data_IF_889501485414
#
_entry.id   IF_889501485414
#
_cell.length_a   1.000
_cell.length_b   1.000
_cell.length_c   1.000
_cell.angle_alpha   90.00
_cell.angle_beta   90.00
_cell.angle_gamma   90.00
#
_symmetry.space_group_name_H-M   'P 1'
#
loop_
_entity.id
_entity.type
_entity.pdbx_description
1 polymer ?
#
# COMPACT_ATOMS: atom_id res chain seq x y z
N UNK A 1 6.22 2.23 -25.22
CA UNK A 1 5.50 2.52 -23.60
C UNK A 1 4.78 3.90 -23.53
N UNK A 2 3.62 3.70 -23.45
CA UNK A 2 2.89 4.77 -22.57
C UNK A 2 3.53 5.50 -21.14
N UNK A 3 3.29 6.64 -21.34
CA UNK A 3 4.15 7.43 -19.79
C UNK A 3 3.60 7.05 -18.85
N UNK A 4 2.03 6.89 -18.96
CA UNK A 4 1.48 6.32 -17.66
C UNK A 4 1.75 4.80 -17.10
N UNK A 5 2.60 4.21 -18.29
CA UNK A 5 3.23 2.65 -17.63
C UNK A 5 4.83 3.21 -17.11
N UNK A 6 5.28 3.99 -17.48
CA UNK A 6 6.60 4.66 -17.27
C UNK A 6 6.11 5.24 -15.80
N UNK A 7 5.25 5.98 -15.12
CA UNK A 7 4.65 6.00 -13.81
C UNK A 7 4.24 5.06 -12.98
N UNK A 8 4.08 3.80 -13.44
CA UNK A 8 4.02 2.46 -12.82
C UNK A 8 5.12 2.24 -12.47
N UNK A 9 5.71 1.92 -13.44
CA UNK A 9 7.63 1.16 -12.94
C UNK A 9 8.51 2.13 -12.18
N UNK A 10 7.93 3.03 -12.16
CA UNK A 10 8.88 4.06 -11.53
C UNK A 10 8.69 4.21 -9.48
N UNK A 11 7.34 4.24 -9.59
CA UNK A 11 6.27 3.88 -8.64
C UNK A 11 6.88 2.95 -8.00
N UNK A 12 6.86 1.38 -8.84
CA UNK A 12 7.32 0.04 -7.90
C UNK A 12 8.68 -0.34 -7.89
N UNK A 13 9.43 0.35 -8.70
CA UNK A 13 10.82 0.82 -8.82
C UNK A 13 11.20 1.44 -7.10
N UNK A 14 10.17 2.16 -6.80
CA UNK A 14 11.11 3.01 -5.70
C UNK A 14 10.50 2.51 -4.70
N UNK A 15 8.94 1.71 -4.35
CA UNK A 15 8.40 1.11 -3.22
C UNK A 15 9.60 -0.34 -3.19
N UNK A 16 9.90 -0.71 -4.24
CA UNK A 16 11.25 -2.13 -3.82
C UNK A 16 12.00 -1.23 -2.97
N UNK A 17 12.59 0.04 -3.14
CA UNK A 17 13.54 0.52 -2.23
C UNK A 17 13.41 1.10 -1.22
N UNK A 18 12.19 0.77 -0.87
CA UNK A 18 11.39 2.05 0.48
C UNK A 18 11.30 3.18 0.12
N UNK A 19 11.89 3.79 -1.25
CA UNK A 19 11.67 5.69 -1.35
C UNK A 19 10.01 5.92 -1.60
N UNK A 20 10.04 6.15 -0.06
CA UNK A 20 8.56 6.98 -0.34
C UNK A 20 8.03 8.40 -0.59
N UNK A 21 9.10 8.94 -0.88
CA UNK A 21 8.92 10.52 -1.54
C UNK A 21 8.99 10.49 -3.09
N UNK A 22 10.15 9.68 -3.91
CA UNK A 22 9.38 9.39 -5.26
C UNK A 22 8.24 8.63 -5.02
N UNK A 23 7.67 7.62 -4.57
CA UNK A 23 6.39 7.17 -4.81
C UNK A 23 5.45 8.64 -4.76
N UNK A 24 5.53 8.78 -3.52
CA UNK A 24 4.87 10.39 -3.34
C UNK A 24 4.29 11.30 -5.03
N UNK A 25 5.42 11.54 -5.12
CA UNK A 25 6.12 12.19 -6.24
C UNK A 25 5.00 11.41 -7.53
N UNK A 26 4.61 9.90 -7.55
CA UNK A 26 3.84 9.21 -8.54
C UNK A 26 2.04 9.92 -8.78
N UNK A 27 1.79 10.38 -7.40
CA UNK A 27 0.38 10.68 -6.80
C UNK A 27 0.06 12.36 -7.11
N UNK A 28 -1.69 12.16 -7.94
CA UNK A 28 -1.85 13.68 -7.83
C UNK A 28 -2.63 14.27 -6.05
N UNK A 29 -2.27 15.81 -6.45
CA UNK A 29 -3.04 16.36 -5.27
C UNK A 29 -4.40 16.08 -4.70
N UNK A 30 -5.45 15.28 -5.40
CA UNK A 30 -6.59 14.56 -5.09
C UNK A 30 -6.42 13.42 -5.04
N UNK A 31 -5.09 12.74 -5.02
CA UNK A 31 -5.62 11.20 -5.35
C UNK A 31 -5.97 10.52 -4.43
N UNK A 32 -6.91 9.42 -4.77
CA UNK A 32 -7.72 8.41 -3.86
C UNK A 32 -6.95 7.23 -3.38
N UNK A 33 -7.00 6.17 -2.31
CA UNK A 33 -6.63 4.83 -2.28
C UNK A 33 -7.43 4.03 -1.37
N UNK A 34 -7.67 3.44 -2.04
CA UNK A 34 -8.62 2.16 -1.48
C UNK A 34 -7.84 0.38 -1.71
N UNK A 35 -7.75 0.14 -0.51
CA UNK A 35 -7.96 -1.25 -0.50
C UNK A 35 -7.95 -2.07 0.74
N UNK A 36 -7.93 -3.40 1.10
CA UNK A 36 -8.74 -4.03 2.51
C UNK A 36 -8.78 -3.51 3.44
N UNK A 37 -7.94 -2.50 3.84
CA UNK A 37 -7.59 -1.98 5.26
C UNK A 37 -7.91 -0.32 4.87
N UNK A 38 -7.04 0.14 4.41
CA UNK A 38 -7.44 1.64 4.13
C UNK A 38 -8.08 1.88 3.12
N UNK A 39 -9.15 3.48 3.34
CA UNK A 39 -10.14 4.20 2.45
C UNK A 39 -9.26 5.43 2.84
N UNK A 40 -8.51 6.41 1.66
CA UNK A 40 -8.28 7.71 2.09
C UNK A 40 -8.02 8.32 0.84
N UNK A 41 -8.21 9.86 1.20
CA UNK A 41 -8.24 11.18 0.22
C UNK A 41 -7.42 11.84 0.25
N UNK A 42 -6.97 12.42 -1.06
CA UNK A 42 -6.00 13.43 -0.68
C UNK A 42 -4.37 13.03 -0.88
N UNK A 43 -3.92 13.66 -1.51
CA UNK A 43 -2.29 13.60 -1.44
C UNK A 43 -1.51 13.32 -0.25
N UNK A 44 -1.99 14.20 1.20
CA UNK A 44 -1.67 14.22 2.51
C UNK A 44 -1.70 12.67 2.79
N UNK A 45 -3.06 12.25 3.19
CA UNK A 45 -3.62 11.19 3.41
C UNK A 45 -2.38 9.37 2.57
N UNK A 46 -2.54 9.30 1.05
CA UNK A 46 -2.19 8.41 0.37
C UNK A 46 -0.84 8.27 0.77
N UNK A 47 -0.02 10.07 0.53
CA UNK A 47 1.48 9.58 0.51
C UNK A 47 1.88 9.31 1.87
N UNK A 48 1.07 10.17 2.84
CA UNK A 48 1.60 9.50 4.10
C UNK A 48 1.75 8.05 4.92
N UNK A 49 0.43 7.47 4.08
CA UNK A 49 0.34 6.25 4.22
C UNK A 49 1.82 5.61 4.13
N UNK A 50 1.92 5.67 2.75
CA UNK A 50 3.06 4.87 2.21
C UNK A 50 4.86 4.96 3.05
N UNK A 51 4.45 6.66 3.35
CA UNK A 51 5.70 7.18 4.30
C UNK A 51 5.59 6.75 5.68
N UNK A 52 4.66 5.83 6.19
CA UNK A 52 4.37 5.01 7.34
C UNK A 52 4.76 3.92 7.22
N UNK A 53 4.02 2.89 6.29
CA UNK A 53 5.05 1.43 5.62
C UNK A 53 6.83 1.92 5.15
N UNK A 54 7.30 2.64 4.24
CA UNK A 54 8.19 2.55 4.06
C UNK A 54 9.21 2.86 5.43
N UNK A 55 8.95 3.32 6.38
CA UNK A 55 9.38 3.88 7.61
C UNK A 55 9.32 2.54 8.42
N UNK A 56 8.03 2.16 8.91
CA UNK A 56 8.55 0.76 10.16
C UNK A 56 9.03 0.13 9.07
N UNK A 57 9.17 -0.01 7.91
CA UNK A 57 9.67 -1.04 7.28
C UNK A 57 11.59 -1.40 7.25
N UNK A 58 11.94 0.02 6.74
CA UNK A 58 13.16 0.44 7.17
C UNK A 58 13.70 0.35 8.78
N UNK A 59 13.11 0.57 9.44
CA UNK A 59 13.11 0.71 11.41
C UNK A 59 13.16 -0.74 11.26
N UNK A 60 12.36 -1.89 11.08
CA UNK A 60 12.11 -2.98 12.08
C UNK A 60 11.99 -4.46 10.44
N UNK A 61 12.29 -3.89 9.68
CA UNK A 61 11.73 -5.08 8.80
C UNK A 61 12.98 -4.97 7.10
N UNK A 62 13.60 -4.32 7.42
CA UNK A 62 14.64 -4.19 6.14
C UNK A 62 15.53 -5.65 5.73
N UNK A 63 15.73 -6.22 6.42
CA UNK A 63 16.74 -7.75 6.60
C UNK A 63 15.60 -8.40 5.53
N UNK A 64 14.40 -8.59 5.79
CA UNK A 64 13.31 -9.44 5.29
C UNK A 64 12.86 -8.93 4.04
N UNK A 65 12.76 -7.87 4.00
CA UNK A 65 12.14 -6.91 2.19
C UNK A 65 12.21 -7.41 1.47
N UNK A 66 11.31 -7.61 0.72
CA UNK A 66 11.21 -7.80 -0.98
C UNK A 66 9.62 -7.53 -1.30
N UNK A 67 10.29 -7.26 -2.44
CA UNK A 67 8.91 -6.30 -3.49
C UNK A 67 9.01 -7.12 -5.04
N UNK A 68 8.45 -7.82 -5.42
CA UNK A 68 8.74 -7.54 -7.34
C UNK A 68 6.75 -7.59 -7.61
N UNK A 69 7.53 -6.90 -9.10
CA UNK A 69 6.12 -6.58 -9.70
C UNK A 69 6.47 -7.08 -11.42
N UNK A 70 5.18 -6.81 -11.95
CA UNK A 70 4.78 -7.74 -13.06
C UNK A 70 3.56 -7.14 -13.53
N UNK A 71 3.78 -7.45 -15.09
CA UNK A 71 2.56 -7.50 -15.52
C UNK A 71 1.86 -5.62 -15.68
N UNK A 72 2.73 -4.78 -15.39
CA UNK A 72 2.76 -3.68 -15.80
C UNK A 72 1.81 -3.02 -17.09
N UNK A 73 0.62 -2.33 -17.25
CA UNK A 73 0.20 -2.16 -18.45
C UNK A 73 -0.82 -0.71 -17.83
N UNK A 74 -0.30 -0.03 -19.19
CA UNK A 74 -1.14 1.33 -18.73
C UNK A 74 -1.35 2.01 -20.15
N UNK A 75 -2.36 2.73 -19.92
CA UNK A 75 -2.50 3.49 -21.32
C UNK A 75 -3.12 4.91 -20.91
N UNK A 76 -3.99 5.65 -21.88
CA UNK A 76 -5.00 6.64 -21.45
C UNK A 76 -6.20 6.73 -20.42
N UNK A 77 -6.93 5.61 -20.67
CA UNK A 77 -7.64 4.95 -20.03
C UNK A 77 -7.77 4.67 -18.66
N UNK A 78 -6.21 3.98 -18.37
CA UNK A 78 -5.89 3.64 -16.80
C UNK A 78 -4.73 2.42 -17.04
N UNK A 79 -4.33 1.86 -16.06
CA UNK A 79 -3.27 1.06 -15.85
C UNK A 79 -3.98 0.17 -14.54
N UNK A 80 -2.85 -0.74 -14.64
CA UNK A 80 -2.98 -2.36 -14.20
C UNK A 80 -1.48 -2.71 -13.62
N UNK A 81 -1.05 -3.40 -12.08
CA UNK A 81 0.08 -4.14 -11.97
C UNK A 81 -0.23 -5.29 -11.27
N UNK A 82 0.24 -6.15 -11.22
CA UNK A 82 0.79 -7.66 -10.03
C UNK A 82 1.80 -7.17 -9.62
N UNK A 83 2.16 -7.26 -8.11
CA UNK A 83 2.85 -7.16 -7.00
C UNK A 83 2.90 -8.10 -6.21
N UNK A 84 3.64 -8.46 -5.53
CA UNK A 84 4.13 -9.08 -4.36
C UNK A 84 5.52 -9.05 -3.67
N UNK A 85 4.91 -8.67 -1.93
CA UNK A 85 5.98 -8.34 -1.02
C UNK A 85 6.14 -9.50 -0.18
N UNK A 86 7.20 -9.61 0.70
CA UNK A 86 7.66 -10.41 1.51
C UNK A 86 7.88 -9.11 2.57
N UNK A 87 7.43 -9.61 3.67
CA UNK A 87 7.82 -8.30 4.82
C UNK A 87 7.32 -8.64 6.70
N UNK A 88 7.60 -7.92 7.46
CA UNK A 88 7.82 -8.63 8.59
C UNK A 88 6.44 -7.37 9.37
N UNK A 89 5.05 -8.00 9.69
CA UNK A 89 3.94 -7.21 10.04
C UNK A 89 4.88 -6.64 11.84
N UNK A 90 4.78 -5.15 11.34
CA UNK A 90 5.65 -4.61 12.39
C UNK A 90 4.66 -4.65 13.33
N UNK A 91 3.38 -4.95 14.20
CA UNK A 91 2.58 -5.27 14.99
C UNK A 91 2.73 -6.58 15.95
N UNK A 92 3.03 -7.96 15.38
CA UNK A 92 3.36 -8.94 15.63
C UNK A 92 4.83 -9.55 15.66
N UNK A 93 5.82 -9.09 14.58
CA UNK A 93 6.69 -9.29 14.16
C UNK A 93 6.72 -10.71 13.45
N UNK A 94 5.52 -11.05 12.45
CA UNK A 94 5.13 -12.41 11.83
C UNK A 94 6.01 -12.05 10.58
N UNK A 95 6.10 -13.06 9.81
CA UNK A 95 6.17 -12.49 8.36
C UNK A 95 4.65 -12.46 7.45
N UNK A 96 4.92 -11.77 6.43
CA UNK A 96 4.01 -11.75 5.38
C UNK A 96 4.11 -11.91 4.22
N UNK A 97 3.69 -13.17 3.57
CA UNK A 97 3.73 -12.70 1.84
C UNK A 97 2.28 -12.85 1.39
N UNK A 98 2.49 -11.21 1.12
CA UNK A 98 1.32 -10.81 -0.17
C UNK A 98 1.37 -10.69 -1.32
N UNK A 99 0.11 -10.92 -1.66
CA UNK A 99 0.06 -11.12 -3.72
C UNK A 99 -1.10 -10.22 -4.13
N UNK A 100 -0.96 -8.98 -4.75
CA UNK A 100 -1.85 -7.92 -4.83
C UNK A 100 -1.82 -7.37 -6.08
N UNK A 101 -2.95 -7.12 -6.40
CA UNK A 101 -3.60 -6.56 -8.17
C UNK A 101 -3.95 -5.21 -7.94
N UNK A 102 -2.78 -4.56 -8.42
CA UNK A 102 -3.40 -2.56 -8.72
C UNK A 102 -3.88 -2.10 -9.68
N UNK A 103 -4.93 -1.49 -9.55
CA UNK A 103 -5.91 -0.68 -10.57
C UNK A 103 -5.61 0.52 -10.16
N UNK A 104 -5.48 1.68 -11.64
CA UNK A 104 -5.11 2.77 -11.33
C UNK A 104 -5.87 4.17 -12.64
N UNK A 105 -6.00 5.01 -12.16
CA UNK A 105 -6.19 6.39 -12.48
C UNK A 105 -5.31 7.17 -12.60
N UNK A 106 -5.16 7.99 -14.14
CA UNK A 106 -4.49 9.19 -13.99
C UNK A 106 -4.75 10.46 -14.88
N UNK A 107 -4.53 11.70 -14.18
CA UNK A 107 -4.74 13.30 -14.79
C UNK A 107 -3.64 13.09 -16.15
N UNK A 108 -4.01 14.08 -16.59
CA UNK A 108 -3.51 14.66 -17.87
C UNK A 108 -1.93 14.83 -17.81
N UNK A 109 -1.23 15.07 -16.36
CA UNK A 109 -0.22 14.95 -15.65
C UNK A 109 1.05 13.61 -15.46
N UNK A 110 -0.15 12.56 -15.81
CA UNK A 110 0.53 11.36 -15.53
C UNK A 110 0.18 11.31 -14.12
N UNK A 111 0.01 12.31 -13.25
CA UNK A 111 -0.18 11.29 -11.82
C UNK A 111 -1.11 10.51 -11.72
N UNK A 112 -1.25 9.48 -10.42
CA UNK A 112 -1.98 8.30 -10.28
C UNK A 112 -3.17 9.50 -9.26
N UNK A 113 -4.52 9.49 -9.74
CA UNK A 113 -5.61 10.18 -8.79
C UNK A 113 -5.96 8.92 -8.54
N UNK A 114 -6.39 7.74 -9.07
CA UNK A 114 -6.91 6.51 -7.97
C UNK A 114 -6.08 5.38 -8.32
N UNK A 115 -5.64 4.79 -6.82
CA UNK A 115 -4.91 3.53 -6.69
C UNK A 115 -6.14 2.96 -5.73
N UNK A 116 -6.44 1.49 -6.63
CA UNK A 116 -7.28 0.97 -5.86
C UNK A 116 -6.17 -1.20 -5.83
N UNK A 117 -6.05 -0.97 -4.09
CA UNK A 117 -5.50 -2.51 -4.57
C UNK A 117 -6.14 -3.32 -4.24
N UNK A 118 -6.14 -5.11 -4.30
CA UNK A 118 -7.11 -5.91 -4.30
C UNK A 118 -5.97 -7.19 -3.48
N UNK A 119 -6.09 -7.62 -2.45
CA UNK A 119 -5.51 -8.90 -1.92
C UNK A 119 -6.33 -9.41 -0.79
N UNK A 120 -6.08 -10.55 -0.80
CA UNK A 120 -6.76 -11.68 0.23
C UNK A 120 -6.54 -11.30 1.37
N UNK A 121 -8.07 -10.50 2.12
CA UNK A 121 -7.45 -10.51 3.74
C UNK A 121 -7.46 -11.44 4.29
N UNK A 122 -8.55 -12.74 3.93
CA UNK A 122 -7.81 -13.73 5.02
C UNK A 122 -7.09 -14.56 4.81
N UNK A 123 -6.26 -14.69 3.98
CA UNK A 123 -4.72 -15.18 3.84
C UNK A 123 -3.74 -14.15 4.49
N UNK A 124 -3.70 -12.83 4.10
CA UNK A 124 -2.94 -12.20 5.00
C UNK A 124 -3.39 -12.22 6.68
N UNK A 125 -4.01 -11.53 7.03
CA UNK A 125 -4.61 -11.84 8.33
C UNK A 125 -4.23 -13.15 9.22
N UNK A 126 -4.35 -14.39 8.70
CA UNK A 126 -3.82 -15.54 9.28
C UNK A 126 -2.63 -15.47 9.19
N UNK A 127 -1.48 -14.83 8.30
CA UNK A 127 -0.23 -14.45 7.94
C UNK A 127 0.27 -13.53 9.31
N UNK A 128 -0.16 -12.15 9.28
CA UNK A 128 -0.26 -11.12 9.78
C UNK A 128 -0.51 -11.01 11.61
N UNK A 129 -1.87 -12.25 11.69
CA UNK A 129 -2.37 -12.09 12.87
C UNK A 129 -2.11 -13.54 13.77
N UNK A 130 -1.61 -14.14 13.02
CA UNK A 130 -1.63 -16.10 13.96
C UNK A 130 -2.95 -16.96 13.72
N UNK A 131 -3.17 -16.86 15.16
CA UNK A 131 -4.28 -17.84 15.33
C UNK A 131 -5.26 -16.84 15.15
N UNK A 132 -5.30 -15.86 16.09
CA UNK A 132 -6.08 -14.73 16.03
C UNK A 132 -7.21 -14.32 14.48
N UNK A 133 -6.39 -14.56 13.38
CA UNK A 133 -6.41 -14.15 12.03
C UNK A 133 -7.34 -15.25 11.68
N UNK A 134 -6.28 -16.71 12.08
CA UNK A 134 -7.42 -17.61 11.73
C UNK A 134 -8.93 -17.92 12.12
N UNK A 135 -8.88 -17.65 13.31
CA UNK A 135 -10.59 -18.37 13.97
C UNK A 135 -11.12 -17.34 13.82
N UNK A 136 -10.91 -15.46 13.50
CA UNK A 136 -11.33 -14.23 13.01
C UNK A 136 -11.59 -13.69 11.99
N UNK A 137 -10.91 -14.05 11.00
CA UNK A 137 -10.37 -13.28 9.80
C UNK A 137 -11.51 -13.01 8.71
N UNK A 138 -12.20 -14.40 9.05
CA UNK A 138 -14.24 -13.83 7.94
C UNK A 138 -14.88 -13.19 8.76
N UNK A 139 -14.96 -13.21 10.20
CA UNK A 139 -15.89 -12.03 10.60
C UNK A 139 -15.65 -10.80 10.08
N UNK A 140 -16.34 -9.60 10.21
CA UNK A 140 -16.71 -8.52 9.44
C UNK A 140 -15.85 -7.62 10.89
N UNK A 141 -16.50 -8.21 12.29
CA UNK A 141 -15.28 -7.62 13.20
C UNK A 141 -14.01 -7.00 13.15
N UNK A 142 -13.35 -8.38 12.75
CA UNK A 142 -11.84 -8.74 12.91
C UNK A 142 -11.62 -7.30 11.42
N UNK A 143 -12.06 -7.49 10.12
CA UNK A 143 -11.92 -6.68 9.29
C UNK A 143 -12.09 -4.89 9.89
N UNK A 144 -13.06 -5.10 10.75
CA UNK A 144 -13.74 -3.45 11.21
C UNK A 144 -12.31 -3.19 12.00
N UNK A 145 -12.04 -3.76 13.25
CA UNK A 145 -11.33 -3.76 14.34
C UNK A 145 -9.81 -3.29 13.05
N UNK A 146 -9.38 -4.04 12.02
CA UNK A 146 -8.00 -3.57 11.61
C UNK A 146 -7.77 -2.78 10.73
N UNK A 147 -8.83 -2.16 10.13
CA UNK A 147 -9.21 -0.79 9.54
C UNK A 147 -9.01 0.07 10.85
N UNK A 148 -9.52 0.05 11.21
CA UNK A 148 -9.92 1.10 13.10
C UNK A 148 -8.44 1.48 13.19
N UNK A 149 -7.93 0.21 13.51
CA UNK A 149 -6.03 0.42 13.96
C UNK A 149 -5.37 1.07 12.78
N UNK A 150 -5.88 0.65 12.31
CA UNK A 150 -4.26 1.41 10.53
C UNK A 150 -4.81 3.02 10.57
N UNK A 151 -6.24 3.11 10.73
CA UNK A 151 -6.64 4.80 10.42
C UNK A 151 -5.95 5.35 11.46
N UNK A 152 -6.72 5.02 12.94
CA UNK A 152 -6.00 5.11 13.97
C UNK A 152 -3.98 5.63 13.92
N UNK A 153 -3.36 4.59 13.58
CA UNK A 153 -1.77 4.92 13.68
C UNK A 153 -1.85 5.64 12.44
N UNK A 154 -2.24 5.94 11.23
CA UNK A 154 -2.40 6.52 10.13
C UNK A 154 -2.48 8.70 10.60
N UNK A 155 -3.50 8.36 11.19
CA UNK A 155 -3.84 9.84 12.49
C UNK A 155 -2.62 10.32 12.87
N UNK A 156 -2.11 9.32 14.28
CA UNK A 156 -1.11 9.34 14.59
C UNK A 156 0.28 9.83 14.16
N UNK A 157 0.43 9.34 13.26
CA UNK A 157 1.71 9.27 11.85
C UNK A 157 1.94 10.96 11.16
N UNK A 158 0.40 11.14 10.95
CA UNK A 158 0.14 12.47 10.11
C UNK A 158 0.72 13.87 11.28
N UNK A 159 0.00 13.25 12.22
CA UNK A 159 0.04 14.66 13.17
C UNK A 159 1.39 14.71 13.67
N UNK A 160 2.31 13.66 14.13
CA UNK A 160 3.70 13.94 14.67
C UNK A 160 4.90 14.21 13.06
N UNK A 161 3.86 14.63 11.68
CA UNK A 161 4.82 15.59 11.01
C UNK A 161 4.60 16.64 10.86
N UNK A 162 3.62 17.15 11.38
CA UNK A 162 2.83 18.43 11.90
C UNK A 162 3.23 19.12 13.11
N UNK A 163 4.10 18.73 13.50
CA UNK A 163 4.51 19.19 14.97
C UNK A 163 5.60 19.48 15.02
#
# INVERSE_FOLDING_TARGET
MHPNQTTLENFYTAFARLDADTMAACYALDAVFDDEVFSLRGHEQVTGMWRMLCGATRAKGADVWKLKFSGVQADASGGKAHWEADYRFSATGRMVHNVIDGVFEFNDQRRITRHRDSFDFYSWSRQALGTRGLLLSWTPLLRNKVKATAAANLQKFLASRTA
#
